data_IF_930716468499
#
_entry.id   IF_930716468499
#
_cell.length_a   1.000
_cell.length_b   1.000
_cell.length_c   1.000
_cell.angle_alpha   90.00
_cell.angle_beta   90.00
_cell.angle_gamma   90.00
#
_symmetry.space_group_name_H-M   'P 1'
#
loop_
_entity.id
_entity.type
_entity.pdbx_description
1 polymer ?
#
# COMPACT_ATOMS: atom_id res chain seq x y z
N UNK A 1 -15.91 -19.03 -14.15
CA UNK A 1 -14.72 -17.80 -13.80
C UNK A 1 -13.73 -18.39 -13.09
N UNK A 2 -12.44 -18.57 -14.17
CA UNK A 2 -11.12 -18.68 -13.05
C UNK A 2 -10.78 -17.61 -12.27
N UNK A 3 -10.99 -17.79 -10.94
CA UNK A 3 -10.31 -17.02 -9.51
C UNK A 3 -9.31 -17.14 -9.78
N UNK A 4 -8.71 -16.38 -10.49
CA UNK A 4 -7.27 -15.87 -11.08
C UNK A 4 -7.02 -15.50 -9.77
N UNK A 5 -6.63 -16.42 -8.49
CA UNK A 5 -5.59 -16.81 -7.34
C UNK A 5 -4.05 -15.94 -7.80
N UNK A 6 -3.82 -14.59 -8.24
CA UNK A 6 -2.79 -14.46 -8.20
C UNK A 6 -2.19 -13.75 -7.03
N UNK A 7 -1.11 -14.68 -6.69
CA UNK A 7 -0.44 -14.68 -5.08
C UNK A 7 -0.63 -13.00 -4.84
N UNK A 8 -1.49 -12.78 -3.89
CA UNK A 8 -1.47 -11.37 -2.90
C UNK A 8 -0.37 -10.69 -2.41
N UNK A 9 0.49 -10.26 -3.18
CA UNK A 9 1.44 -9.81 -2.98
C UNK A 9 1.27 -8.39 -1.75
N UNK A 10 1.90 -8.59 -1.02
CA UNK A 10 2.04 -7.60 0.04
C UNK A 10 1.71 -5.98 -0.19
N UNK A 11 2.11 -5.61 -1.66
CA UNK A 11 1.87 -4.61 -2.56
C UNK A 11 0.31 -4.49 -2.83
N UNK A 12 -0.69 -5.79 -3.30
CA UNK A 12 -1.44 -5.92 -3.15
C UNK A 12 -2.26 -5.90 -2.00
N UNK A 13 -2.07 -5.83 -1.03
CA UNK A 13 -2.65 -6.14 0.42
C UNK A 13 -2.87 -4.76 0.63
N UNK A 14 -1.55 -3.84 0.72
CA UNK A 14 -1.59 -2.10 1.18
C UNK A 14 -2.87 -1.44 0.55
N UNK A 15 -2.62 -2.13 -1.04
CA UNK A 15 -3.71 -1.49 -1.70
C UNK A 15 -5.36 -1.44 -1.13
N UNK A 16 -5.76 -2.53 -0.44
CA UNK A 16 -6.68 -3.15 -0.68
C UNK A 16 -6.59 -2.75 0.75
N UNK A 17 -6.46 -2.58 1.91
CA UNK A 17 -6.53 -2.29 3.26
C UNK A 17 -6.89 -0.54 2.93
N UNK A 18 -6.35 0.13 2.25
CA UNK A 18 -6.28 1.84 2.19
C UNK A 18 -7.67 1.39 1.44
N UNK A 19 -7.92 1.31 0.24
CA UNK A 19 -9.29 1.22 -0.29
C UNK A 19 -10.52 0.60 0.82
N UNK A 20 -10.42 -0.16 1.62
CA UNK A 20 -11.24 -0.76 2.65
C UNK A 20 -11.16 0.25 3.89
N UNK A 21 -10.12 1.26 3.95
CA UNK A 21 -10.43 2.44 4.74
C UNK A 21 -11.35 4.03 4.26
N UNK A 22 -11.64 3.91 3.36
CA UNK A 22 -11.74 4.91 2.01
C UNK A 22 -10.72 5.78 1.88
N UNK A 23 -9.59 5.25 2.41
CA UNK A 23 -7.91 6.42 1.73
C UNK A 23 -7.82 6.49 0.82
N UNK A 24 -7.69 8.14 0.23
CA UNK A 24 -7.03 8.33 -1.11
C UNK A 24 -5.56 8.07 -0.61
N UNK A 25 -4.68 7.89 -1.82
CA UNK A 25 -3.12 7.90 -1.51
C UNK A 25 -2.86 9.36 -1.01
N UNK A 26 -3.40 10.14 -0.78
CA UNK A 26 -3.20 11.65 -0.17
C UNK A 26 -3.72 11.82 0.85
N UNK A 27 -4.89 11.04 1.09
CA UNK A 27 -4.96 10.98 3.04
C UNK A 27 -3.73 10.14 3.61
N UNK A 28 -3.38 8.83 3.04
CA UNK A 28 -2.26 8.09 3.34
C UNK A 28 -0.83 9.00 3.02
N UNK A 29 -0.47 9.97 2.37
CA UNK A 29 0.52 10.79 2.42
C UNK A 29 0.45 11.59 3.49
N UNK A 30 -0.67 12.03 4.53
CA UNK A 30 -0.78 12.79 5.59
C UNK A 30 -0.38 11.88 6.25
N UNK A 31 -1.07 10.68 6.80
CA UNK A 31 -0.98 9.90 7.40
C UNK A 31 0.14 9.04 7.73
N UNK A 32 1.01 8.81 6.70
CA UNK A 32 1.98 8.09 6.86
C UNK A 32 3.58 9.43 6.71
N UNK A 33 2.98 10.22 6.59
CA UNK A 33 4.22 11.30 6.00
C UNK A 33 5.29 10.84 4.51
N UNK A 34 4.69 10.38 4.13
CA UNK A 34 5.45 9.86 2.85
C UNK A 34 4.61 10.20 1.55
N UNK A 35 5.66 10.67 0.81
CA UNK A 35 5.12 11.38 -0.76
C UNK A 35 4.40 9.88 -1.72
N UNK A 36 3.45 10.74 -2.31
CA UNK A 36 2.57 9.90 -3.19
C UNK A 36 3.18 8.62 -4.05
N UNK A 37 4.70 9.19 -4.31
CA UNK A 37 5.32 7.99 -4.95
C UNK A 37 6.42 6.88 -4.17
N UNK A 38 5.92 7.25 -3.36
CA UNK A 38 6.39 6.17 -2.24
C UNK A 38 5.43 5.28 -2.05
N UNK A 39 4.22 5.81 -1.75
CA UNK A 39 3.07 4.98 -1.54
C UNK A 39 2.52 4.02 -2.92
N UNK A 40 2.88 4.88 -4.13
CA UNK A 40 2.57 3.90 -5.12
C UNK A 40 3.32 3.24 -5.36
N UNK A 41 4.61 2.79 -5.11
CA UNK A 41 5.85 1.98 -5.47
C UNK A 41 5.52 0.95 -4.13
N UNK A 42 5.14 1.34 -3.06
CA UNK A 42 4.98 0.37 -1.79
C UNK A 42 3.57 -0.59 -2.35
N UNK A 43 2.33 0.05 -3.41
CA UNK A 43 1.47 -0.18 -3.99
C UNK A 43 1.53 -1.28 -5.10
N UNK A 44 2.79 -0.94 -5.81
CA UNK A 44 2.66 -1.65 -6.95
C UNK A 44 3.86 -3.23 -6.73
N UNK A 45 3.57 -4.22 -7.49
CA UNK A 45 4.16 -5.70 -7.39
C UNK A 45 5.45 -5.19 -7.76
N UNK A 46 6.50 -5.56 -7.21
CA UNK A 46 7.92 -5.78 -7.16
C UNK A 46 8.38 -4.36 -7.60
N UNK A 47 8.06 -3.44 -6.77
CA UNK A 47 8.83 -1.89 -6.83
C UNK A 47 10.19 -2.79 -5.42
N UNK A 48 10.87 -1.91 -5.53
CA UNK A 48 11.69 -2.03 -4.29
C UNK A 48 11.61 -0.95 -3.09
N UNK A 49 11.15 -0.44 -2.08
CA UNK A 49 10.41 0.00 -1.20
C UNK A 49 11.12 -0.13 0.07
N UNK A 50 12.03 0.65 0.95
CA UNK A 50 12.74 0.46 2.35
C UNK A 50 11.67 0.46 3.14
N UNK A 51 12.29 -0.75 4.01
CA UNK A 51 10.96 -1.54 4.89
C UNK A 51 10.55 -0.73 6.06
N UNK A 52 11.49 0.32 6.22
CA UNK A 52 10.57 1.48 7.26
C UNK A 52 9.81 2.39 6.72
N UNK A 53 9.67 2.32 5.51
CA UNK A 53 8.51 2.94 4.84
C UNK A 53 7.14 2.20 4.59
N UNK A 54 7.29 0.49 4.81
CA UNK A 54 6.73 -0.39 4.45
C UNK A 54 5.93 -0.21 5.94
N UNK A 55 6.77 -0.43 7.04
CA UNK A 55 6.15 -0.37 8.34
C UNK A 55 5.49 0.97 8.60
N UNK A 56 5.50 2.36 8.23
CA UNK A 56 4.77 3.20 8.38
C UNK A 56 3.31 3.52 7.79
N UNK A 57 3.33 2.98 6.56
CA UNK A 57 1.99 2.40 5.82
C UNK A 57 1.31 1.19 6.22
N UNK A 58 2.06 0.20 6.80
CA UNK A 58 1.24 -0.67 7.51
C UNK A 58 0.41 -0.49 9.35
N UNK A 59 1.48 0.58 9.65
CA UNK A 59 1.20 1.01 10.74
C UNK A 59 -0.36 2.06 10.72
N UNK A 60 -0.16 2.96 9.40
CA UNK A 60 -1.10 3.79 9.26
C UNK A 60 -2.90 3.02 8.91
N UNK A 61 -2.55 1.89 8.49
CA UNK A 61 -3.79 1.00 7.48
C UNK A 61 -4.10 -0.45 8.56
N UNK A 62 -3.54 -0.55 9.87
CA UNK A 62 -4.02 -1.14 10.64
C UNK A 62 -5.30 -0.58 11.59
#
# INVERSE_FOLDING_TARGET
>A
MEQISTPKTAASHRREARLAKGYSLEDLTVATGLTLAELAAAEKPGAQVPDNHLARIDHALA
#
